data_IF_436022534170
#
_entry.id   IF_436022534170
#
_cell.length_a   1.000
_cell.length_b   1.000
_cell.length_c   1.000
_cell.angle_alpha   90.00
_cell.angle_beta   90.00
_cell.angle_gamma   90.00
#
_symmetry.space_group_name_H-M   'P 1'
#
loop_
_entity.id
_entity.type
_entity.pdbx_description
1 polymer ?
#
# COMPACT_ATOMS: atom_id res chain seq x y z
N UNK A 1 19.21 -1.34 -11.14
CA UNK A 1 17.49 -2.15 -11.15
C UNK A 1 16.59 -1.14 -10.44
N UNK A 2 15.13 -1.05 -10.78
CA UNK A 2 14.04 -0.61 -10.84
C UNK A 2 13.40 -0.88 -9.66
N UNK A 3 13.30 0.08 -8.82
CA UNK A 3 12.66 0.09 -6.94
C UNK A 3 11.91 0.97 -6.77
N UNK A 4 10.94 0.93 -5.45
CA UNK A 4 9.84 1.84 -5.25
C UNK A 4 10.09 1.42 -3.89
N UNK A 5 9.54 2.72 -3.27
CA UNK A 5 8.95 2.80 -1.87
C UNK A 5 7.35 2.22 -1.12
N UNK A 6 7.35 1.45 -0.76
CA UNK A 6 5.96 1.26 0.39
C UNK A 6 6.10 1.74 1.51
N UNK A 7 5.49 3.01 1.87
CA UNK A 7 4.87 3.45 3.09
C UNK A 7 3.12 2.31 3.54
N UNK A 8 3.67 1.49 4.94
CA UNK A 8 2.44 0.82 5.08
C UNK A 8 2.27 1.31 6.38
N UNK A 9 1.19 2.31 7.22
CA UNK A 9 0.88 2.51 8.76
C UNK A 9 -0.87 2.45 8.94
N UNK A 10 -0.52 1.98 10.26
CA UNK A 10 -2.11 1.60 10.59
C UNK A 10 -3.10 0.91 9.82
N UNK A 11 -2.57 -0.34 9.33
CA UNK A 11 -2.65 -1.28 8.50
C UNK A 11 -3.59 -0.70 7.24
N UNK A 12 -2.51 0.76 6.62
CA UNK A 12 -2.97 1.32 5.35
C UNK A 12 -2.01 1.57 4.93
N UNK A 13 -2.01 1.37 3.45
CA UNK A 13 -0.92 1.86 2.23
C UNK A 13 -1.32 3.43 2.40
N UNK A 14 -0.24 4.01 3.21
CA UNK A 14 0.23 5.80 2.85
C UNK A 14 0.39 6.14 1.71
N UNK A 15 1.77 5.49 0.84
CA UNK A 15 2.27 5.84 -0.10
C UNK A 15 3.22 5.19 -0.50
N UNK A 16 2.72 5.27 -2.28
CA UNK A 16 4.07 5.15 -3.16
C UNK A 16 4.80 5.63 -4.04
N UNK A 17 5.87 5.79 -4.33
CA UNK A 17 7.06 6.10 -4.90
C UNK A 17 7.98 5.39 -5.77
N UNK A 18 7.89 5.95 -6.56
CA UNK A 18 9.27 5.73 -7.36
C UNK A 18 10.32 5.98 -7.16
N UNK A 19 11.51 5.96 -7.79
CA UNK A 19 12.75 6.23 -7.88
C UNK A 19 13.30 8.05 -7.77
N UNK A 20 13.94 8.23 -6.64
CA UNK A 20 14.51 9.71 -6.57
C UNK A 20 12.85 10.72 -6.19
N UNK A 21 11.53 10.18 -6.03
CA UNK A 21 10.22 11.08 -6.02
C UNK A 21 10.24 11.46 -7.56
N UNK A 22 10.55 10.89 -8.63
CA UNK A 22 10.73 11.49 -9.92
C UNK A 22 10.33 10.78 -10.77
N UNK A 23 10.76 9.38 -10.99
CA UNK A 23 9.53 8.44 -11.25
C UNK A 23 8.74 8.16 -10.96
N UNK A 24 7.70 7.93 -11.78
CA UNK A 24 6.36 7.55 -11.59
C UNK A 24 6.60 5.90 -11.53
N UNK A 25 5.72 5.05 -10.45
CA UNK A 25 5.24 3.33 -10.20
C UNK A 25 4.81 3.09 -11.33
N UNK A 26 5.07 2.37 -12.29
CA UNK A 26 4.18 1.71 -13.16
C UNK A 26 2.98 0.91 -12.82
N UNK A 27 1.95 1.39 -13.80
CA UNK A 27 0.56 1.12 -13.05
C UNK A 27 0.19 -0.53 -12.87
N UNK A 28 1.20 -1.08 -12.77
CA UNK A 28 1.08 -2.96 -12.80
C UNK A 28 1.56 -3.16 -11.36
N UNK A 29 2.26 -1.85 -10.79
CA UNK A 29 2.55 -2.39 -9.40
C UNK A 29 1.29 -1.46 -8.19
N UNK A 30 1.13 -0.44 -9.08
CA UNK A 30 -0.33 0.01 -8.29
C UNK A 30 -1.28 -0.59 -8.49
N UNK A 31 -2.08 -1.52 -9.36
CA UNK A 31 -3.07 -2.37 -9.07
C UNK A 31 -2.68 -3.44 -8.43
N UNK A 32 -1.35 -3.96 -8.47
CA UNK A 32 -1.07 -4.62 -7.14
C UNK A 32 -1.13 -4.77 -6.11
N UNK A 33 -0.72 -3.46 -5.98
CA UNK A 33 -0.76 -2.83 -4.12
C UNK A 33 -2.56 -2.67 -3.78
N UNK A 34 -2.81 -2.05 -4.72
CA UNK A 34 -4.70 -1.80 -4.44
C UNK A 34 -5.19 -3.09 -3.99
N UNK A 35 -5.09 -4.39 -5.01
CA UNK A 35 -5.58 -5.93 -4.87
C UNK A 35 -4.93 -6.08 -3.35
N UNK A 36 -3.62 -5.73 -2.63
CA UNK A 36 -3.24 -6.25 -1.99
C UNK A 36 -3.96 -5.49 -0.77
N UNK A 37 -4.37 -3.83 -0.67
CA UNK A 37 -5.03 -3.19 -0.10
C UNK A 37 -6.30 -3.92 0.24
N UNK A 38 -7.11 -4.21 -0.80
CA UNK A 38 -8.74 -5.14 -0.42
C UNK A 38 -8.61 -6.47 0.10
N UNK A 39 -7.65 -6.75 0.02
CA UNK A 39 -7.49 -8.29 0.73
C UNK A 39 -7.06 -7.87 2.21
N UNK A 40 -6.81 -7.22 2.47
CA UNK A 40 -6.25 -6.87 3.94
C UNK A 40 -7.68 -6.28 4.78
N UNK A 41 -7.98 -5.62 4.08
CA UNK A 41 -9.56 -4.79 4.56
C UNK A 41 -10.42 -5.95 3.95
N UNK A 42 -10.62 -6.66 3.22
CA UNK A 42 -11.26 -7.88 3.16
C UNK A 42 -11.38 -9.14 4.20
N UNK A 43 -10.31 -9.09 5.06
CA UNK A 43 -10.23 -10.30 5.74
C UNK A 43 -11.15 -9.86 7.15
N UNK A 44 -11.50 -10.86 7.88
CA UNK A 44 -12.94 -10.21 8.96
C UNK A 44 -11.86 -10.01 9.87
N UNK A 45 -10.76 -10.43 10.01
CA UNK A 45 -10.25 -9.64 11.62
C UNK A 45 -9.89 -8.31 11.34
N UNK A 46 -10.37 -7.11 10.87
CA UNK A 46 -9.60 -5.72 10.85
C UNK A 46 -10.86 -4.92 10.69
N UNK A 47 -11.67 -5.23 11.97
CA UNK A 47 -12.40 -4.12 12.58
C UNK A 47 -12.56 -4.23 14.30
N UNK A 48 -10.75 -4.16 14.75
CA UNK A 48 -10.95 -3.77 16.37
C UNK A 48 -9.52 -3.10 16.57
N UNK A 49 -9.27 -1.81 15.47
CA UNK A 49 -8.06 -1.24 16.15
C UNK A 49 -8.63 -0.07 16.22
N UNK A 50 -9.58 0.27 17.07
CA UNK A 50 -9.93 1.77 17.80
C UNK A 50 -9.59 1.03 19.72
N UNK A 51 -9.05 0.81 19.51
CA UNK A 51 -8.51 0.78 21.28
C UNK A 51 -8.52 2.34 21.92
N UNK A 52 -9.26 2.75 22.42
CA UNK A 52 -9.57 3.62 24.06
C UNK A 52 -8.61 5.14 23.76
#
# INVERSE_FOLDING_TARGET
MPYFTLEYRNQQITQIQGKRNRQEVPERIRQTVRQWQERIYSTPYHHNIRQT
#
